data_IF_435455762328
#
_entry.id   IF_435455762328
#
_cell.length_a   1.000
_cell.length_b   1.000
_cell.length_c   1.000
_cell.angle_alpha   90.00
_cell.angle_beta   90.00
_cell.angle_gamma   90.00
#
_symmetry.space_group_name_H-M   'P 1'
#
loop_
_entity.id
_entity.type
_entity.pdbx_description
1 polymer ?
#
# COMPACT_ATOMS: atom_id res chain seq x y z
N UNK A 1 -13.30 36.52 48.46
CA UNK A 1 -13.41 35.06 47.89
C UNK A 1 -13.71 35.30 46.30
N UNK A 2 -12.51 34.19 45.91
CA UNK A 2 -12.26 33.90 44.69
C UNK A 2 -13.29 33.01 43.93
N UNK A 3 -13.99 33.34 42.44
CA UNK A 3 -15.05 32.86 42.07
C UNK A 3 -13.73 32.21 41.06
N UNK A 4 -13.25 30.97 40.70
CA UNK A 4 -13.04 29.96 40.05
C UNK A 4 -13.75 29.35 38.80
N UNK A 5 -13.44 30.22 37.59
CA UNK A 5 -13.57 30.34 36.25
C UNK A 5 -13.43 28.45 35.76
N UNK A 6 -14.73 27.34 35.81
CA UNK A 6 -14.26 26.56 35.43
C UNK A 6 -14.14 26.59 33.98
N UNK A 7 -12.92 26.53 33.49
CA UNK A 7 -13.18 26.03 31.34
C UNK A 7 -13.62 24.64 31.25
N UNK A 8 -14.64 24.80 30.72
CA UNK A 8 -14.88 23.42 30.05
C UNK A 8 -14.65 23.33 28.93
N UNK A 9 -13.17 22.71 28.61
CA UNK A 9 -12.68 22.08 27.35
C UNK A 9 -13.66 21.40 26.46
N UNK A 10 -13.92 22.41 25.44
CA UNK A 10 -14.87 21.27 24.67
C UNK A 10 -14.00 20.31 23.50
N UNK A 11 -13.47 19.07 24.29
CA UNK A 11 -13.24 18.17 23.74
C UNK A 11 -14.01 17.49 22.28
N UNK A 12 -13.43 17.89 21.29
CA UNK A 12 -14.07 17.70 20.20
C UNK A 12 -13.25 16.18 19.66
N UNK A 13 -14.14 15.29 20.00
CA UNK A 13 -13.47 13.62 20.13
C UNK A 13 -14.20 13.74 18.38
N UNK A 14 -13.19 13.68 17.61
CA UNK A 14 -13.33 13.59 16.19
C UNK A 14 -13.56 12.19 16.13
N UNK A 15 -14.81 11.53 16.44
CA UNK A 15 -14.93 10.08 15.79
C UNK A 15 -14.93 10.19 14.30
N UNK A 16 -13.64 9.91 13.73
CA UNK A 16 -13.51 8.92 12.57
C UNK A 16 -14.18 7.87 12.62
N UNK A 17 -15.64 8.03 12.39
CA UNK A 17 -16.12 6.82 11.54
C UNK A 17 -15.40 6.61 10.34
N UNK A 18 -14.56 5.66 10.73
CA UNK A 18 -13.67 4.59 9.69
C UNK A 18 -14.93 3.37 8.94
N UNK A 19 -15.90 4.36 7.78
CA UNK A 19 -16.31 3.95 6.81
C UNK A 19 -15.45 4.18 5.71
N UNK A 20 -14.23 3.36 5.65
CA UNK A 20 -13.00 3.96 5.06
C UNK A 20 -13.57 2.61 3.87
N UNK A 21 -13.20 2.73 3.09
CA UNK A 21 -13.49 1.93 1.78
C UNK A 21 -12.20 0.72 2.30
N UNK A 22 -12.59 -0.14 2.86
CA UNK A 22 -12.04 -1.29 3.57
C UNK A 22 -11.10 -1.90 2.16
N UNK A 23 -9.69 -1.70 2.59
CA UNK A 23 -8.21 -1.58 1.81
C UNK A 23 -8.46 -3.38 2.16
N UNK A 24 -8.44 -4.05 0.52
CA UNK A 24 -8.22 -5.10 0.88
C UNK A 24 -7.16 -5.97 -0.19
N UNK A 25 -6.19 -6.25 0.30
CA UNK A 25 -4.62 -6.69 -0.11
C UNK A 25 -5.03 -8.24 -0.56
N UNK A 26 -4.98 -8.64 -1.56
CA UNK A 26 -4.82 -9.66 -1.63
C UNK A 26 -3.32 -10.74 -1.76
N UNK A 27 -3.24 -11.50 -1.33
CA UNK A 27 -2.11 -12.24 -0.89
C UNK A 27 -2.11 -13.58 -2.06
N UNK A 28 -1.25 -12.95 -3.16
CA UNK A 28 -0.73 -14.24 -3.99
C UNK A 28 0.83 -15.07 -3.57
N UNK A 29 1.01 -16.37 -3.90
CA UNK A 29 1.79 -17.40 -4.39
C UNK A 29 2.86 -16.92 -5.04
N UNK A 30 4.11 -17.16 -5.30
CA UNK A 30 4.99 -16.45 -6.40
C UNK A 30 5.94 -17.89 -6.40
N UNK A 31 5.95 -18.31 -7.57
CA UNK A 31 6.21 -19.75 -8.31
C UNK A 31 7.61 -19.56 -8.91
N UNK A 32 8.60 -20.37 -8.86
CA UNK A 32 9.18 -20.24 -9.81
C UNK A 32 9.55 -20.30 -11.07
N UNK A 33 9.96 -20.08 -12.29
CA UNK A 33 9.93 -20.26 -13.85
C UNK A 33 9.15 -21.25 -14.07
N UNK A 34 9.46 -22.46 -13.37
CA UNK A 34 8.28 -23.45 -13.75
C UNK A 34 7.21 -23.99 -13.46
N UNK A 35 6.60 -22.79 -12.46
CA UNK A 35 5.45 -22.92 -11.28
C UNK A 35 5.49 -23.86 -10.69
N UNK A 36 6.30 -24.91 -10.52
CA UNK A 36 6.19 -26.22 -9.35
C UNK A 36 6.58 -25.87 -8.39
N UNK A 37 7.50 -25.12 -7.96
CA UNK A 37 7.95 -24.48 -6.50
C UNK A 37 7.14 -23.23 -6.23
N UNK A 38 7.04 -23.20 -4.43
CA UNK A 38 6.82 -21.50 -4.11
C UNK A 38 8.15 -20.93 -3.63
N UNK A 39 8.27 -19.87 -4.16
CA UNK A 39 9.94 -19.04 -3.83
C UNK A 39 9.42 -17.72 -3.11
N UNK A 40 8.20 -17.71 -2.27
CA UNK A 40 7.41 -16.49 -1.82
C UNK A 40 6.25 -15.91 -1.94
N UNK A 41 6.07 -14.88 -1.40
CA UNK A 41 4.30 -14.46 -2.28
C UNK A 41 4.25 -12.61 -1.87
N UNK A 42 3.19 -12.93 -2.10
CA UNK A 42 3.35 -10.84 -2.80
C UNK A 42 2.11 -10.75 -2.36
N UNK A 43 2.27 -9.01 -1.29
CA UNK A 43 0.23 -8.79 -1.23
C UNK A 43 0.29 -7.68 -2.22
N UNK A 44 -0.79 -7.84 -3.27
CA UNK A 44 -1.05 -6.90 -4.17
C UNK A 44 -2.32 -6.37 -3.49
N UNK A 45 -2.20 -4.80 -3.77
CA UNK A 45 -3.67 -4.15 -3.47
C UNK A 45 -3.74 -3.28 -4.93
N UNK A 46 -4.96 -3.28 -5.40
CA UNK A 46 -5.50 -2.85 -6.73
C UNK A 46 -6.41 -1.31 -6.38
N UNK A 47 -5.81 -0.38 -6.82
CA UNK A 47 -6.53 0.78 -7.04
C UNK A 47 -6.61 1.78 -7.87
N UNK A 48 -7.53 3.01 -8.06
CA UNK A 48 -6.98 3.77 -9.06
C UNK A 48 -6.04 4.70 -8.61
N UNK A 49 -4.98 5.45 -9.61
CA UNK A 49 -4.17 6.20 -8.99
C UNK A 49 -4.18 7.37 -8.49
N UNK A 50 -5.31 7.82 -8.62
CA UNK A 50 -6.26 9.16 -8.36
C UNK A 50 -7.20 8.76 -6.49
N UNK A 51 -6.99 7.68 -6.19
CA UNK A 51 -7.57 7.41 -5.06
C UNK A 51 -5.98 7.03 -4.09
N UNK A 52 -4.77 6.75 -4.41
CA UNK A 52 -4.02 6.73 -3.81
C UNK A 52 -2.91 7.44 -3.48
N UNK A 53 -3.50 8.10 -2.14
CA UNK A 53 -3.36 9.51 -1.23
C UNK A 53 -2.29 9.06 -0.25
N UNK A 54 -1.70 9.61 0.52
CA UNK A 54 -1.13 9.53 1.48
C UNK A 54 -1.60 8.92 2.84
N UNK A 55 -2.74 9.54 3.27
CA UNK A 55 -3.93 8.96 3.89
C UNK A 55 -4.00 6.94 3.51
N UNK A 56 -4.42 7.17 2.46
CA UNK A 56 -4.40 5.32 1.97
C UNK A 56 -2.94 4.69 1.68
N UNK A 57 -1.88 5.15 1.18
CA UNK A 57 -0.73 4.51 1.61
C UNK A 57 -0.71 3.87 3.20
N UNK A 58 -1.00 5.24 4.20
CA UNK A 58 -0.80 4.48 5.58
C UNK A 58 -2.18 3.14 5.91
N UNK A 59 -2.65 4.12 5.11
CA UNK A 59 -3.84 2.72 5.92
C UNK A 59 -3.60 1.17 5.34
N UNK A 60 -3.04 1.31 4.50
CA UNK A 60 -2.23 0.35 3.01
C UNK A 60 -1.22 -0.38 4.12
N UNK A 61 -0.24 0.68 4.31
CA UNK A 61 1.17 0.06 5.32
C UNK A 61 0.78 -0.84 6.24
N UNK A 62 -0.60 -0.16 6.68
CA UNK A 62 -1.07 -0.79 8.35
C UNK A 62 -2.19 -2.41 7.99
N UNK A 63 -1.90 -2.37 6.85
CA UNK A 63 -2.70 -3.96 6.45
C UNK A 63 -1.47 -4.91 6.67
N UNK A 64 -0.53 -4.42 5.68
CA UNK A 64 0.63 -5.70 4.84
C UNK A 64 1.57 -5.72 5.89
N UNK A 65 2.02 -4.92 6.79
CA UNK A 65 3.25 -4.56 7.43
C UNK A 65 3.41 -6.02 8.05
N UNK A 66 2.72 -6.68 8.39
CA UNK A 66 2.11 -7.94 9.69
C UNK A 66 1.78 -9.09 8.82
N UNK A 67 1.80 -8.97 7.42
CA UNK A 67 1.65 -10.24 6.68
C UNK A 67 2.81 -10.95 6.18
N UNK A 68 3.99 -10.60 6.48
CA UNK A 68 4.93 -11.30 6.02
C UNK A 68 5.33 -11.56 4.76
N UNK A 69 4.25 -10.91 3.86
CA UNK A 69 4.93 -11.12 2.20
C UNK A 69 6.47 -10.44 1.93
N UNK A 70 6.72 -11.40 1.02
CA UNK A 70 8.05 -11.12 0.15
C UNK A 70 7.99 -9.39 -0.48
N UNK A 71 6.85 -9.27 -0.81
CA UNK A 71 6.95 -8.18 -1.53
C UNK A 71 4.89 -7.69 -1.33
N UNK A 72 5.14 -6.26 -1.17
CA UNK A 72 3.82 -5.68 -0.98
C UNK A 72 4.00 -4.55 -1.86
N UNK A 73 2.74 -4.33 -2.99
CA UNK A 73 2.68 -3.71 -3.50
C UNK A 73 1.58 -3.15 -3.93
N UNK A 74 1.20 -1.60 -4.37
CA UNK A 74 -0.19 -0.87 -4.82
C UNK A 74 0.34 -1.15 -6.18
N UNK A 75 -1.02 -1.75 -7.30
CA UNK A 75 -0.74 -1.70 -8.60
C UNK A 75 -2.00 -0.70 -9.34
N UNK A 76 -1.56 0.70 -9.71
CA UNK A 76 -2.76 1.10 -10.40
C UNK A 76 -3.44 0.65 -11.02
N UNK A 77 -4.92 0.70 -11.44
CA UNK A 77 -5.93 0.38 -12.11
C UNK A 77 -6.01 0.60 -13.09
N UNK A 78 -5.75 2.00 -13.83
CA UNK A 78 -5.34 2.52 -15.41
C UNK A 78 -4.18 2.05 -15.78
N UNK A 79 -3.07 1.52 -15.07
CA UNK A 79 -1.67 1.47 -15.21
C UNK A 79 -1.64 -0.02 -15.96
N UNK A 80 -2.43 -0.79 -15.79
CA UNK A 80 -2.11 -2.43 -16.61
C UNK A 80 -3.03 -2.61 -17.70
N UNK A 81 -1.95 -2.44 -18.91
CA UNK A 81 -2.20 -2.48 -20.02
C UNK A 81 -0.64 -2.80 -20.91
N UNK A 82 -0.93 -4.28 -21.74
CA UNK A 82 0.05 -5.11 -22.34
C UNK A 82 1.14 -5.71 -21.03
N UNK A 83 0.55 -6.37 -19.93
CA UNK A 83 1.41 -6.65 -19.11
C UNK A 83 2.27 -5.95 -18.50
N UNK A 84 2.47 -4.49 -18.36
CA UNK A 84 2.51 -3.55 -17.59
C UNK A 84 1.86 -3.22 -16.35
N UNK A 85 2.22 -2.31 -15.28
CA UNK A 85 1.58 -1.62 -14.63
C UNK A 85 2.69 -0.68 -13.99
N UNK A 86 1.86 0.62 -12.81
CA UNK A 86 2.94 1.57 -12.01
C UNK A 86 2.06 1.43 -10.83
N UNK A 87 3.10 1.93 -9.87
CA UNK A 87 2.64 1.74 -8.63
C UNK A 87 3.42 2.17 -6.96
N UNK A 88 3.54 1.85 -6.29
CA UNK A 88 4.15 1.53 -5.39
C UNK A 88 4.57 0.39 -4.95
N UNK A 89 5.54 0.39 -4.33
CA UNK A 89 6.24 -0.85 -3.93
C UNK A 89 7.18 -0.62 -2.25
N UNK A 90 6.69 -1.36 -1.05
CA UNK A 90 7.12 -0.98 -0.15
C UNK A 90 8.65 -1.93 0.25
N UNK A 91 9.62 -1.40 0.40
CA UNK A 91 11.00 -1.63 0.13
C UNK A 91 11.07 -2.43 1.57
N UNK A 92 10.57 -2.58 2.47
CA UNK A 92 10.75 -3.00 3.90
C UNK A 92 10.84 -1.73 4.73
N UNK A 93 11.10 -1.87 5.95
CA UNK A 93 11.41 -1.26 6.84
C UNK A 93 10.88 0.62 7.01
N UNK A 94 11.00 1.50 7.08
CA UNK A 94 10.33 2.77 6.89
C UNK A 94 10.31 3.22 5.60
N UNK A 95 10.47 2.82 4.33
CA UNK A 95 10.68 3.45 3.45
C UNK A 95 9.36 2.80 1.94
N UNK A 96 8.97 3.26 1.30
CA UNK A 96 8.44 3.07 -0.01
C UNK A 96 8.38 3.61 -1.12
N UNK A 97 8.19 3.02 -2.03
CA UNK A 97 8.91 4.09 -3.72
C UNK A 97 7.85 4.10 -4.13
N UNK A 98 7.11 4.96 -4.75
CA UNK A 98 6.02 5.63 -5.46
C UNK A 98 6.64 5.86 -7.27
N UNK A 99 5.70 5.52 -7.90
CA UNK A 99 6.02 5.57 -9.34
C UNK A 99 7.08 4.26 -9.62
N UNK A 100 6.77 3.34 -9.24
CA UNK A 100 7.45 2.46 -10.03
C UNK A 100 6.84 1.40 -10.85
N UNK A 101 7.62 0.90 -11.86
CA UNK A 101 7.06 0.27 -13.27
C UNK A 101 6.88 -1.24 -12.69
N UNK A 102 6.11 -1.94 -13.07
CA UNK A 102 6.40 -3.36 -12.97
C UNK A 102 5.90 -3.93 -13.83
N UNK A 103 6.38 -5.56 -14.07
CA UNK A 103 5.53 -6.34 -15.23
C UNK A 103 4.66 -7.48 -14.66
N UNK A 104 3.42 -7.59 -15.21
CA UNK A 104 2.39 -8.72 -14.72
C UNK A 104 3.09 -10.33 -15.43
N UNK A 105 3.61 -10.95 -14.50
CA UNK A 105 3.70 -12.34 -14.79
C UNK A 105 3.19 -13.38 -14.69
N UNK A 106 1.96 -13.58 -14.13
CA UNK A 106 0.88 -14.20 -13.99
C UNK A 106 -0.40 -13.70 -13.19
N UNK A 107 -1.29 -14.04 -12.95
CA UNK A 107 -2.63 -12.98 -12.16
C UNK A 107 -2.50 -12.85 -10.99
N UNK A 108 -2.18 -11.12 -10.75
CA UNK A 108 -1.85 -10.60 -9.53
C UNK A 108 -0.71 -11.04 -9.24
N UNK A 109 0.34 -11.59 -10.03
CA UNK A 109 1.67 -11.51 -9.56
C UNK A 109 2.51 -10.68 -10.37
N UNK A 110 3.37 -9.38 -9.78
CA UNK A 110 4.12 -8.50 -10.51
C UNK A 110 5.16 -8.85 -10.01
N UNK A 111 6.29 -8.11 -10.82
CA UNK A 111 7.93 -8.06 -10.92
C UNK A 111 7.88 -6.58 -11.18
N UNK A 112 9.14 -5.95 -10.35
CA UNK A 112 9.48 -4.84 -10.22
C UNK A 112 10.31 -4.74 -11.53
N UNK A 113 10.20 -3.82 -12.56
CA UNK A 113 10.55 -3.76 -14.20
C UNK A 113 11.68 -2.66 -14.12
N UNK A 114 11.30 -1.53 -13.49
CA UNK A 114 12.05 -0.08 -13.84
C UNK A 114 11.60 0.85 -12.06
N UNK A 115 12.81 1.26 -11.58
CA UNK A 115 12.29 2.63 -10.80
C UNK A 115 13.11 3.57 -11.02
N UNK A 116 12.84 3.99 -12.70
CA UNK A 116 14.13 5.26 -12.93
C UNK A 116 13.14 6.30 -12.52
N UNK A 117 11.91 6.48 -12.23
CA UNK A 117 11.35 7.56 -12.27
C UNK A 117 10.68 7.15 -10.84
N UNK A 118 11.13 6.84 -9.88
CA UNK A 118 11.02 5.80 -8.57
C UNK A 118 10.70 7.63 -7.53
N UNK A 119 10.29 7.70 -6.48
CA UNK A 119 10.18 8.55 -5.52
C UNK A 119 10.24 7.78 -4.44
N UNK A 120 11.69 7.94 -3.74
CA UNK A 120 11.64 7.12 -2.35
C UNK A 120 11.18 8.38 -1.06
N UNK A 121 9.92 7.26 -0.60
CA UNK A 121 9.81 8.22 0.52
C UNK A 121 9.41 7.55 2.30
N UNK A 122 9.84 8.16 3.08
CA UNK A 122 9.98 7.92 4.26
C UNK A 122 8.56 7.82 5.42
N UNK A 123 8.20 6.68 5.87
CA UNK A 123 7.33 6.30 6.49
C UNK A 123 7.39 7.31 7.50
N UNK A 124 6.55 8.41 8.40
CA UNK A 124 6.68 8.81 9.71
C UNK A 124 5.87 8.47 10.60
#
# INVERSE_FOLDING_TARGET
>A
MKFKKITIGLLAILALSSCGKKIKPETKEITNGSGNESIGTMTVTRAKEADVNDEFIKEWLEEVKDKGSNYDIIVYDESNTNNKGKGIYYNGGDTYLKNVDFELGTDLVFTLSSQDNAEEVKIN
#
